data_IF_061078816460
#
_entry.id   IF_061078816460
#
_cell.length_a   1.000
_cell.length_b   1.000
_cell.length_c   1.000
_cell.angle_alpha   90.00
_cell.angle_beta   90.00
_cell.angle_gamma   90.00
#
_symmetry.space_group_name_H-M   'P 1'
#
loop_
_entity.id
_entity.type
_entity.pdbx_description
1 polymer ?
#
# COMPACT_ATOMS: atom_id res chain seq x y z
N UNK A 1 -19.80 -29.14 -43.70
CA UNK A 1 -19.97 -28.07 -42.59
C UNK A 1 -21.20 -28.27 -41.74
N UNK A 2 -20.17 -28.93 -40.20
CA UNK A 2 -21.37 -28.66 -39.34
C UNK A 2 -20.99 -27.42 -38.47
N UNK A 3 -21.52 -26.35 -38.61
CA UNK A 3 -21.03 -25.07 -37.56
C UNK A 3 -21.42 -25.53 -35.93
N UNK A 4 -20.24 -25.38 -35.48
CA UNK A 4 -19.47 -25.22 -34.79
C UNK A 4 -20.10 -23.42 -33.83
N UNK A 5 -21.41 -23.75 -33.00
CA UNK A 5 -21.64 -22.49 -32.37
C UNK A 5 -20.65 -21.82 -31.32
N UNK A 6 -19.76 -20.89 -31.80
CA UNK A 6 -19.26 -19.93 -30.32
C UNK A 6 -20.52 -19.84 -29.27
N UNK A 7 -20.77 -20.50 -28.63
CA UNK A 7 -21.32 -20.13 -27.20
C UNK A 7 -20.46 -19.36 -26.24
N UNK A 8 -20.42 -18.41 -25.89
CA UNK A 8 -19.45 -17.82 -25.11
C UNK A 8 -19.48 -17.98 -23.89
N UNK A 9 -18.11 -18.91 -23.43
CA UNK A 9 -17.50 -18.92 -22.11
C UNK A 9 -18.16 -17.91 -21.28
N UNK A 10 -19.11 -17.35 -21.09
CA UNK A 10 -19.47 -16.76 -19.66
C UNK A 10 -18.47 -16.54 -18.21
N UNK A 11 -17.86 -15.27 -18.10
CA UNK A 11 -16.84 -15.31 -17.27
C UNK A 11 -17.60 -15.63 -15.98
N UNK A 12 -17.39 -16.18 -14.86
CA UNK A 12 -17.98 -16.31 -13.73
C UNK A 12 -16.75 -15.85 -12.76
N UNK A 13 -16.54 -14.69 -11.94
CA UNK A 13 -15.99 -14.84 -11.31
C UNK A 13 -15.58 -15.30 -9.96
N UNK A 14 -16.37 -17.08 -9.94
CA UNK A 14 -16.46 -17.83 -9.20
C UNK A 14 -15.13 -18.74 -9.69
N UNK A 15 -14.34 -18.83 -10.99
CA UNK A 15 -13.25 -19.84 -11.22
C UNK A 15 -12.02 -19.31 -11.16
N UNK A 16 -11.79 -18.22 -11.22
CA UNK A 16 -9.98 -17.21 -10.83
C UNK A 16 -10.20 -16.17 -10.26
N UNK A 17 -9.22 -16.39 -9.59
CA UNK A 17 -8.63 -15.62 -8.47
C UNK A 17 -6.93 -14.66 -7.98
N UNK A 18 -6.87 -14.07 -7.30
CA UNK A 18 -5.69 -13.81 -7.32
C UNK A 18 -4.73 -14.82 -6.54
N UNK A 19 -3.42 -15.36 -6.91
CA UNK A 19 -2.71 -16.27 -5.76
C UNK A 19 -3.09 -17.61 -6.73
N UNK A 20 -4.12 -17.99 -7.31
CA UNK A 20 -4.01 -19.17 -7.97
C UNK A 20 -2.88 -19.32 -9.21
N UNK A 21 -2.29 -20.75 -9.22
CA UNK A 21 -1.74 -21.01 -10.69
C UNK A 21 -2.27 -21.56 -11.51
N UNK A 22 -1.98 -21.27 -12.89
CA UNK A 22 -2.82 -21.61 -14.18
C UNK A 22 -2.14 -22.08 -15.32
N UNK A 23 -2.51 -22.87 -15.93
CA UNK A 23 -2.14 -23.12 -16.94
C UNK A 23 -2.71 -22.83 -18.23
N UNK A 24 -2.09 -21.97 -19.36
CA UNK A 24 -2.63 -21.42 -20.17
C UNK A 24 -2.27 -21.73 -22.01
N UNK A 25 -3.06 -22.07 -22.83
CA UNK A 25 -2.04 -21.81 -24.16
C UNK A 25 -2.24 -20.44 -24.92
N UNK A 26 -1.61 -20.19 -25.51
CA UNK A 26 -1.40 -19.00 -26.51
C UNK A 26 -1.49 -19.31 -27.52
N UNK A 27 -2.72 -18.12 -28.41
CA UNK A 27 -2.91 -18.58 -29.67
C UNK A 27 -1.80 -18.13 -30.28
N UNK A 28 -0.95 -17.75 -30.19
CA UNK A 28 0.16 -17.17 -31.01
C UNK A 28 1.73 -17.62 -31.59
N UNK A 29 1.30 -18.67 -30.84
CA UNK A 29 2.38 -19.79 -31.36
C UNK A 29 2.23 -20.90 -31.56
N UNK A 30 2.38 -21.52 -33.08
CA UNK A 30 2.09 -22.99 -33.16
C UNK A 30 2.35 -23.84 -32.50
N UNK A 31 2.01 -24.53 -31.30
CA UNK A 31 2.32 -25.75 -30.55
C UNK A 31 1.77 -25.53 -29.42
N UNK A 32 1.33 -27.08 -28.99
CA UNK A 32 0.28 -27.06 -27.78
C UNK A 32 1.80 -26.73 -26.66
N UNK A 33 2.19 -25.68 -26.55
CA UNK A 33 2.37 -25.28 -25.55
C UNK A 33 1.86 -24.64 -24.36
N UNK A 34 1.64 -25.24 -23.17
CA UNK A 34 0.84 -25.34 -22.07
C UNK A 34 2.25 -23.99 -21.37
N UNK A 35 0.88 -23.23 -20.97
CA UNK A 35 2.38 -22.30 -20.39
C UNK A 35 1.83 -22.09 -18.76
N UNK A 36 2.72 -22.22 -17.42
CA UNK A 36 2.36 -22.02 -16.24
C UNK A 36 3.01 -20.31 -15.95
N UNK A 37 1.31 -20.02 -15.47
CA UNK A 37 1.39 -18.34 -14.71
C UNK A 37 0.63 -18.51 -13.42
N UNK A 38 1.13 -17.58 -12.71
CA UNK A 38 0.33 -17.34 -11.05
C UNK A 38 -0.26 -15.86 -11.19
N UNK A 39 -1.76 -15.78 -11.01
CA UNK A 39 -2.35 -14.69 -11.48
C UNK A 39 -2.11 -13.93 -9.83
N UNK A 40 -1.41 -12.46 -10.58
CA UNK A 40 -1.41 -11.52 -9.19
C UNK A 40 -2.68 -10.30 -9.15
N UNK A 41 -3.47 -10.41 -10.17
CA UNK A 41 -4.59 -9.75 -9.89
C UNK A 41 -6.03 -9.59 -11.45
N UNK A 42 -6.93 -9.01 -10.95
CA UNK A 42 -7.79 -8.79 -12.23
C UNK A 42 -8.07 -7.53 -13.28
N UNK A 43 -7.39 -6.84 -13.73
CA UNK A 43 -7.28 -5.59 -14.29
C UNK A 43 -8.67 -5.28 -15.21
N UNK A 44 -9.24 -4.18 -14.79
CA UNK A 44 -10.50 -3.73 -16.13
C UNK A 44 -10.52 -2.83 -16.44
N UNK A 45 -10.16 -2.45 -17.99
CA UNK A 45 -9.27 -1.78 -18.76
C UNK A 45 -10.26 -0.90 -18.33
N UNK A 46 -10.05 0.73 -18.66
CA UNK A 46 -10.57 1.93 -18.34
C UNK A 46 -11.21 2.24 -19.87
N UNK A 47 -11.05 1.84 -21.25
CA UNK A 47 -11.91 1.68 -22.34
C UNK A 47 -12.44 0.94 -22.49
N UNK A 48 -13.19 -0.20 -21.72
CA UNK A 48 -13.63 -1.11 -21.79
C UNK A 48 -13.76 -1.95 -20.65
N UNK A 49 -14.79 -1.61 -20.00
CA UNK A 49 -15.18 -2.18 -18.65
C UNK A 49 -15.98 -3.77 -18.96
N UNK A 50 -16.24 -4.53 -19.84
CA UNK A 50 -16.60 -5.75 -20.11
C UNK A 50 -15.54 -6.74 -20.15
N UNK A 51 -14.28 -5.91 -20.93
CA UNK A 51 -13.27 -6.88 -20.96
C UNK A 51 -12.58 -7.21 -19.70
N UNK A 52 -12.06 -8.16 -19.33
CA UNK A 52 -11.11 -8.55 -18.00
C UNK A 52 -9.60 -9.39 -18.41
N UNK A 53 -8.95 -8.84 -17.86
CA UNK A 53 -7.84 -8.91 -18.35
C UNK A 53 -7.09 -9.60 -17.05
N UNK A 54 -6.56 -10.76 -16.91
CA UNK A 54 -5.40 -11.16 -15.65
C UNK A 54 -4.65 -10.85 -16.11
N UNK A 55 -3.68 -10.17 -14.94
CA UNK A 55 -2.17 -9.73 -14.85
C UNK A 55 -1.67 -10.63 -13.82
N UNK A 56 -1.07 -11.38 -14.47
CA UNK A 56 -0.57 -12.98 -14.36
C UNK A 56 1.13 -12.78 -14.17
N UNK A 57 1.65 -13.46 -13.59
CA UNK A 57 3.44 -13.17 -13.47
C UNK A 57 3.92 -14.70 -14.10
N UNK A 58 5.04 -14.91 -14.85
CA UNK A 58 5.41 -15.63 -15.80
C UNK A 58 6.07 -16.80 -15.08
N UNK A 59 5.97 -18.17 -15.07
CA UNK A 59 6.58 -18.99 -14.48
C UNK A 59 7.75 -20.01 -15.90
N UNK A 60 8.39 -20.18 -15.58
CA UNK A 60 9.24 -20.90 -16.52
C UNK A 60 9.36 -22.19 -16.14
N UNK A 61 9.24 -23.32 -17.80
CA UNK A 61 9.86 -24.50 -17.26
C UNK A 61 11.49 -24.94 -17.25
N UNK A 62 11.97 -26.24 -17.21
CA UNK A 62 12.88 -26.95 -17.32
C UNK A 62 13.15 -27.23 -18.67
N UNK A 63 12.73 -27.42 -19.81
CA UNK A 63 12.67 -27.98 -20.77
C UNK A 63 13.77 -26.63 -21.86
N UNK A 64 13.92 -25.59 -21.10
CA UNK A 64 14.46 -24.83 -21.68
C UNK A 64 15.59 -24.65 -21.46
N UNK A 65 16.49 -25.26 -20.74
CA UNK A 65 17.90 -25.47 -19.75
C UNK A 65 18.27 -26.90 -19.52
N UNK A 66 19.37 -27.53 -19.45
CA UNK A 66 19.15 -29.01 -19.48
C UNK A 66 19.66 -29.90 -17.80
N UNK A 67 18.66 -30.73 -17.66
CA UNK A 67 18.63 -31.91 -16.46
C UNK A 67 18.15 -31.49 -15.14
N UNK A 68 16.85 -31.79 -14.90
CA UNK A 68 16.28 -32.00 -13.59
C UNK A 68 14.67 -31.91 -13.56
N UNK A 69 14.36 -33.08 -12.88
CA UNK A 69 12.71 -33.36 -13.28
C UNK A 69 12.04 -32.46 -12.05
N UNK A 70 11.24 -31.51 -12.48
CA UNK A 70 9.58 -31.25 -11.99
C UNK A 70 10.41 -29.14 -11.46
N UNK A 71 11.46 -29.10 -11.60
CA UNK A 71 11.67 -27.70 -10.99
C UNK A 71 11.35 -26.61 -11.83
N UNK A 72 10.56 -25.47 -11.79
CA UNK A 72 10.26 -24.21 -12.22
C UNK A 72 10.81 -23.27 -12.07
N UNK A 73 11.21 -22.11 -12.18
CA UNK A 73 11.64 -21.26 -11.76
C UNK A 73 10.09 -19.50 -11.83
N UNK A 74 9.86 -19.45 -11.01
CA UNK A 74 9.60 -17.81 -10.53
C UNK A 74 10.19 -17.18 -11.27
N UNK A 75 9.36 -16.33 -12.15
CA UNK A 75 9.87 -14.88 -12.72
C UNK A 75 9.37 -13.64 -12.55
N UNK A 76 10.16 -12.30 -12.32
CA UNK A 76 9.57 -11.13 -12.17
C UNK A 76 9.07 -10.95 -13.50
N UNK A 77 8.47 -11.28 -14.88
CA UNK A 77 7.87 -11.11 -15.84
C UNK A 77 6.53 -10.85 -15.49
N UNK A 78 6.07 -9.46 -15.49
CA UNK A 78 3.88 -9.51 -15.83
C UNK A 78 3.23 -9.42 -16.30
N UNK A 79 2.19 -10.01 -17.33
CA UNK A 79 1.68 -9.64 -18.42
C UNK A 79 0.08 -9.29 -18.45
N UNK A 80 -0.30 -8.82 -18.98
CA UNK A 80 -1.57 -8.87 -18.85
C UNK A 80 -2.42 -9.78 -20.18
N UNK A 81 -3.03 -11.05 -19.54
CA UNK A 81 -3.54 -11.93 -20.78
C UNK A 81 -5.33 -11.74 -20.44
N UNK A 82 -5.54 -11.77 -21.96
CA UNK A 82 -7.34 -11.95 -22.06
C UNK A 82 -7.51 -13.18 -21.62
N UNK A 83 -8.82 -13.00 -20.54
CA UNK A 83 -9.49 -13.77 -20.57
C UNK A 83 -10.29 -15.22 -21.43
N UNK A 84 -10.59 -14.76 -22.56
CA UNK A 84 -10.68 -15.35 -23.57
C UNK A 84 -10.08 -15.79 -24.56
N UNK A 85 -9.23 -15.90 -24.01
CA UNK A 85 -7.05 -16.83 -24.13
C UNK A 85 -7.78 -18.28 -23.16
N UNK A 86 -7.68 -19.30 -24.12
CA UNK A 86 -7.50 -20.81 -23.69
C UNK A 86 -7.12 -20.91 -21.98
N UNK A 87 -7.28 -20.55 -21.38
CA UNK A 87 -7.14 -21.05 -20.15
C UNK A 87 -7.26 -22.54 -19.85
N UNK A 88 -6.14 -23.24 -19.69
CA UNK A 88 -6.38 -25.11 -19.66
C UNK A 88 -7.02 -25.65 -18.45
N UNK A 89 -6.45 -25.45 -17.42
CA UNK A 89 -6.71 -25.59 -16.08
C UNK A 89 -6.22 -24.82 -14.77
N UNK A 90 -6.69 -25.07 -13.46
CA UNK A 90 -6.13 -24.83 -12.06
C UNK A 90 -4.60 -25.70 -12.24
N UNK A 91 -3.36 -25.14 -11.40
CA UNK A 91 -2.13 -25.82 -11.01
C UNK A 91 -1.81 -25.93 -9.73
N UNK A 92 -1.72 -26.76 -8.94
CA UNK A 92 -0.69 -26.61 -7.31
C UNK A 92 0.51 -26.52 -8.20
N UNK A 93 1.02 -25.22 -7.18
CA UNK A 93 2.36 -24.70 -7.16
C UNK A 93 2.66 -25.08 -5.63
N UNK A 94 3.61 -25.48 -4.92
CA UNK A 94 4.05 -25.70 -4.01
C UNK A 94 5.70 -24.65 -3.88
N UNK A 95 5.22 -23.22 -3.15
CA UNK A 95 6.61 -22.73 -2.97
C UNK A 95 7.27 -23.29 -1.41
N UNK A 96 8.63 -22.90 -2.08
CA UNK A 96 9.57 -23.76 -1.05
C UNK A 96 9.99 -22.91 0.48
N UNK A 97 9.67 -21.38 0.39
CA UNK A 97 9.64 -20.85 1.42
C UNK A 97 7.79 -20.80 1.69
N UNK A 98 7.39 -21.70 1.75
CA UNK A 98 5.96 -21.70 2.34
C UNK A 98 6.04 -23.67 3.13
N UNK A 99 5.04 -23.64 3.77
CA UNK A 99 4.98 -25.12 4.50
C UNK A 99 4.36 -26.11 3.72
N UNK A 100 5.39 -27.15 3.32
CA UNK A 100 5.09 -27.99 2.43
C UNK A 100 3.72 -28.80 2.19
N UNK A 101 3.49 -28.42 1.04
CA UNK A 101 2.25 -29.40 0.62
C UNK A 101 1.74 -30.43 0.18
N UNK A 102 0.99 -31.26 0.90
CA UNK A 102 0.85 -32.80 0.71
C UNK A 102 0.66 -33.32 -0.80
N UNK A 103 0.08 -32.61 -1.39
CA UNK A 103 -0.44 -32.45 -3.11
C UNK A 103 -0.02 -31.41 -3.73
N UNK A 104 0.76 -31.92 -4.93
CA UNK A 104 1.56 -30.23 -5.72
C UNK A 104 1.88 -31.12 -6.80
N UNK A 105 1.63 -30.31 -8.00
CA UNK A 105 1.97 -30.54 -9.22
C UNK A 105 3.73 -29.93 -9.88
N UNK A 106 3.78 -29.23 -8.96
CA UNK A 106 4.97 -28.25 -9.71
C UNK A 106 5.92 -27.74 -8.16
N UNK A 107 7.17 -27.99 -8.21
CA UNK A 107 7.80 -27.06 -7.10
C UNK A 107 8.70 -25.76 -7.57
N UNK A 108 8.49 -24.65 -6.77
CA UNK A 108 9.28 -23.60 -7.05
C UNK A 108 10.29 -23.54 -5.43
N UNK A 109 11.48 -23.34 -6.12
CA UNK A 109 12.71 -22.88 -5.51
C UNK A 109 13.37 -21.80 -5.52
N UNK A 110 13.25 -21.02 -6.58
CA UNK A 110 14.53 -20.00 -7.01
C UNK A 110 13.40 -19.52 -8.04
N UNK A 111 13.64 -18.01 -8.35
CA UNK A 111 13.61 -16.85 -9.02
C UNK A 111 14.91 -16.97 -10.14
N UNK A 112 14.80 -16.62 -11.31
CA UNK A 112 15.02 -16.24 -12.32
C UNK A 112 14.24 -14.57 -12.53
N UNK A 113 15.67 -13.75 -12.84
CA UNK A 113 15.63 -12.75 -13.21
C UNK A 113 16.38 -12.46 -13.87
N UNK A 114 16.36 -11.27 -14.70
CA UNK A 114 17.27 -10.51 -16.00
C UNK A 114 18.29 -9.33 -14.84
N UNK A 115 19.36 -9.13 -14.82
CA UNK A 115 20.45 -8.31 -14.60
C UNK A 115 21.33 -7.98 -15.09
N UNK A 116 21.28 -6.56 -15.96
CA UNK A 116 22.20 -6.32 -16.94
C UNK A 116 22.81 -7.45 -18.35
N UNK A 117 21.19 -7.30 -18.82
CA UNK A 117 21.16 -8.14 -19.96
C UNK A 117 21.19 -9.81 -19.39
N UNK A 118 22.22 -10.36 -18.27
CA UNK A 118 21.92 -11.67 -18.09
C UNK A 118 20.71 -12.50 -16.68
N UNK A 119 20.85 -13.45 -17.61
CA UNK A 119 19.94 -14.33 -16.47
C UNK A 119 20.72 -14.75 -15.14
N UNK A 120 19.62 -14.04 -13.67
CA UNK A 120 20.65 -14.38 -12.52
C UNK A 120 19.39 -15.61 -12.22
N UNK A 121 20.14 -15.99 -10.77
CA UNK A 121 18.72 -16.68 -9.80
C UNK A 121 19.20 -16.59 -8.85
N UNK A 122 18.07 -16.08 -7.70
CA UNK A 122 17.89 -16.34 -6.60
C UNK A 122 17.30 -17.09 -5.99
N UNK A 123 17.35 -17.13 -4.48
CA UNK A 123 16.37 -18.47 -3.78
C UNK A 123 14.80 -17.74 -3.57
N UNK A 124 14.12 -18.42 -3.45
CA UNK A 124 12.68 -18.29 -3.26
C UNK A 124 12.47 -17.56 -2.00
N UNK A 125 12.88 -17.48 -0.83
CA UNK A 125 12.94 -16.62 0.18
C UNK A 125 13.13 -15.16 0.50
N UNK A 126 13.83 -15.04 -1.24
CA UNK A 126 13.68 -13.08 -1.55
C UNK A 126 12.47 -12.88 -1.77
N UNK A 127 11.46 -13.68 -2.61
CA UNK A 127 10.51 -12.93 -3.41
C UNK A 127 9.65 -12.20 -2.45
N UNK A 128 8.92 -11.22 -3.47
CA UNK A 128 7.91 -10.34 -3.06
C UNK A 128 6.69 -11.10 -2.72
N UNK A 129 6.20 -11.60 -1.49
CA UNK A 129 5.23 -12.16 -1.20
C UNK A 129 3.65 -11.30 -1.91
N UNK A 130 2.85 -12.31 -2.49
CA UNK A 130 1.99 -11.37 -2.89
C UNK A 130 0.70 -11.34 -1.72
N UNK A 131 0.07 -9.85 -1.70
CA UNK A 131 -0.80 -10.46 -0.29
C UNK A 131 -2.11 -11.62 -0.37
N UNK A 132 -2.17 -12.08 -1.35
CA UNK A 132 -2.95 -13.51 -1.00
C UNK A 132 -2.66 -14.41 -0.61
N UNK A 133 -0.95 -14.57 -0.47
CA UNK A 133 -0.76 -16.04 -0.02
C UNK A 133 -0.49 -15.84 0.85
N UNK A 134 -0.93 -15.51 1.78
CA UNK A 134 -1.58 -15.25 3.42
C UNK A 134 -2.65 -15.59 3.44
N UNK A 135 -2.95 -16.92 4.42
CA UNK A 135 -3.87 -17.79 4.52
C UNK A 135 -5.34 -17.11 4.79
N UNK A 136 -5.81 -16.47 4.06
CA UNK A 136 -7.19 -15.55 3.91
C UNK A 136 -8.50 -16.58 3.74
N UNK A 137 -8.72 -16.88 5.14
CA UNK A 137 -10.12 -17.46 4.64
C UNK A 137 -11.37 -16.25 4.06
N UNK A 138 -11.64 -15.95 2.71
CA UNK A 138 -12.31 -15.10 2.10
C UNK A 138 -14.07 -15.75 2.89
N UNK A 139 -14.48 -14.88 3.71
CA UNK A 139 -16.07 -15.36 3.71
C UNK A 139 -16.62 -15.41 2.36
N UNK A 140 -17.64 -16.02 1.94
CA UNK A 140 -18.25 -16.20 0.78
C UNK A 140 -19.29 -15.31 1.12
N UNK A 141 -19.41 -14.57 0.24
CA UNK A 141 -20.69 -13.26 0.29
C UNK A 141 -21.52 -13.67 -0.71
N UNK A 142 -22.80 -13.11 -0.40
CA UNK A 142 -23.60 -12.83 -1.56
C UNK A 142 -23.11 -12.55 -2.73
N UNK A 143 -23.43 -12.92 -4.26
CA UNK A 143 -22.71 -12.85 -5.71
C UNK A 143 -23.63 -11.38 -5.50
N UNK A 144 -24.54 -10.88 -5.40
CA UNK A 144 -25.25 -9.73 -5.80
C UNK A 144 -25.60 -8.30 -4.97
N UNK A 145 -24.72 -8.23 -3.89
CA UNK A 145 -24.61 -6.81 -3.23
C UNK A 145 -22.70 -6.33 -3.63
N UNK A 146 -23.06 -4.99 -3.99
CA UNK A 146 -22.25 -3.88 -4.61
C UNK A 146 -20.60 -4.60 -3.36
N UNK A 147 -19.57 -4.96 -3.74
CA UNK A 147 -18.50 -5.04 -2.92
C UNK A 147 -17.35 -3.43 -3.05
N UNK A 148 -17.52 -2.91 -2.16
CA UNK A 148 -16.65 -1.63 -1.39
C UNK A 148 -15.20 -2.23 -1.09
N UNK A 149 -14.06 -1.27 -1.31
CA UNK A 149 -12.62 -1.58 -1.27
C UNK A 149 -12.15 -0.14 -0.62
N UNK A 150 -11.87 -0.45 0.72
CA UNK A 150 -11.04 0.79 1.51
C UNK A 150 -9.78 0.47 1.67
N UNK A 151 -8.49 1.36 1.99
CA UNK A 151 -7.24 0.88 2.45
C UNK A 151 -7.28 2.13 3.13
N UNK A 152 -6.76 1.75 4.25
CA UNK A 152 -6.71 2.04 5.36
C UNK A 152 -4.71 2.91 5.61
N UNK A 153 -4.36 3.98 5.72
CA UNK A 153 -2.95 4.43 6.08
C UNK A 153 -3.12 4.86 7.64
N UNK A 154 -2.39 3.79 8.24
CA UNK A 154 -1.95 4.13 9.84
C UNK A 154 -0.93 4.66 9.78
N UNK A 155 -0.66 5.94 10.96
CA UNK A 155 0.30 6.73 11.42
C UNK A 155 0.26 6.65 12.81
N UNK A 156 1.89 6.39 13.20
CA UNK A 156 1.91 6.48 14.92
C UNK A 156 3.40 7.51 14.94
N UNK A 157 3.57 8.11 15.81
CA UNK A 157 4.03 8.92 15.67
C UNK A 157 4.52 9.33 17.81
N UNK A 158 5.47 9.91 18.02
CA UNK A 158 5.94 10.23 19.52
C UNK A 158 5.70 11.43 19.40
N UNK A 159 5.32 12.36 20.55
CA UNK A 159 5.68 13.50 20.64
C UNK A 159 6.11 13.74 21.94
N UNK A 160 7.52 14.82 22.40
CA UNK A 160 7.87 14.74 23.27
C UNK A 160 7.00 16.25 24.32
N UNK A 161 6.37 15.35 24.75
CA UNK A 161 4.94 16.81 25.23
C UNK A 161 5.52 17.62 26.01
N UNK A 162 6.81 17.52 26.68
CA UNK A 162 6.80 18.52 27.72
C UNK A 162 8.74 19.18 27.58
N UNK A 163 9.01 18.91 25.75
CA UNK A 163 10.29 19.45 25.44
C UNK A 163 11.33 18.59 26.33
N UNK A 164 11.12 17.43 26.97
CA UNK A 164 12.08 17.00 27.96
C UNK A 164 11.73 15.29 27.38
N UNK A 165 12.56 14.37 27.13
CA UNK A 165 12.47 12.89 26.16
C UNK A 165 11.85 12.45 27.71
N UNK A 166 11.53 12.25 28.75
CA UNK A 166 10.96 11.38 29.98
C UNK A 166 9.63 11.50 29.79
N UNK A 167 8.49 12.08 28.85
CA UNK A 167 7.13 11.83 28.77
C UNK A 167 6.86 12.20 27.58
N UNK A 168 6.60 10.98 26.73
CA UNK A 168 6.26 10.54 25.62
C UNK A 168 4.88 10.43 25.50
N UNK A 169 4.15 10.96 24.75
CA UNK A 169 2.88 11.17 23.98
C UNK A 169 2.86 10.69 22.86
N UNK A 170 2.12 8.56 22.77
CA UNK A 170 2.03 8.20 21.48
C UNK A 170 0.51 8.80 20.84
N UNK A 171 1.10 9.46 19.55
CA UNK A 171 -0.43 9.99 18.36
C UNK A 171 -0.49 8.55 17.42
N UNK A 172 -1.58 7.92 17.28
CA UNK A 172 -2.02 7.00 16.59
C UNK A 172 -3.00 7.70 15.28
N UNK A 173 -2.59 8.25 14.11
CA UNK A 173 -3.68 8.82 12.94
C UNK A 173 -4.13 7.87 11.85
N UNK A 174 -5.57 7.91 11.49
CA UNK A 174 -5.41 7.20 9.98
C UNK A 174 -6.32 8.10 9.34
N UNK A 175 -6.19 7.61 7.96
CA UNK A 175 -6.31 8.42 6.49
C UNK A 175 -6.95 7.87 5.45
N UNK A 176 -8.26 7.33 4.72
CA UNK A 176 -8.75 6.42 3.67
C UNK A 176 -7.34 7.37 2.73
N UNK A 177 -6.96 5.76 2.27
CA UNK A 177 -6.25 6.40 1.49
C UNK A 177 -6.97 6.32 -0.14
N UNK A 178 -7.76 6.12 -0.63
CA UNK A 178 -9.25 5.96 -1.65
C UNK A 178 -9.46 7.44 -1.52
N UNK A 179 -9.02 8.45 -1.21
CA UNK A 179 -9.68 9.82 -1.18
C UNK A 179 -8.51 10.42 -2.28
N UNK A 180 -9.64 11.26 -3.11
CA UNK A 180 -8.38 12.20 -4.14
C UNK A 180 -7.39 12.28 -3.08
N UNK A 181 -6.52 13.03 -4.09
CA UNK A 181 -5.02 13.77 -3.34
C UNK A 181 -5.44 15.17 -3.05
N UNK A 182 -6.10 15.94 -3.31
CA UNK A 182 -6.56 17.20 -2.05
C UNK A 182 -7.11 16.82 -1.29
N UNK A 183 -8.32 15.73 -1.03
CA UNK A 183 -8.63 15.34 -0.07
C UNK A 183 -7.54 14.78 0.68
N UNK A 184 -6.79 14.12 0.35
CA UNK A 184 -5.87 13.75 1.60
C UNK A 184 -4.79 14.87 1.68
N UNK A 185 -5.00 15.65 1.35
CA UNK A 185 -3.51 17.05 1.28
C UNK A 185 -4.77 18.00 2.47
N UNK A 186 -5.74 17.58 3.16
CA UNK A 186 -6.45 18.43 4.17
C UNK A 186 -6.12 17.57 5.55
N UNK A 187 -5.59 18.70 6.06
CA UNK A 187 -5.43 18.14 7.41
C UNK A 187 -6.98 17.70 8.20
N UNK A 188 -8.03 18.02 8.28
CA UNK A 188 -9.25 17.29 8.19
C UNK A 188 -9.64 16.38 8.00
N UNK A 189 -8.92 15.15 6.64
CA UNK A 189 -8.96 13.93 6.58
C UNK A 189 -7.93 12.98 7.19
N UNK A 190 -7.48 13.67 8.45
CA UNK A 190 -6.58 12.77 9.21
C UNK A 190 -7.68 12.82 10.39
N UNK A 191 -8.10 11.10 10.96
CA UNK A 191 -8.62 11.00 11.77
C UNK A 191 -7.51 10.17 12.83
N UNK A 192 -7.91 10.77 14.69
CA UNK A 192 -6.98 10.50 15.61
C UNK A 192 -7.92 9.25 16.08
N UNK A 193 -7.47 8.17 15.86
CA UNK A 193 -7.47 6.80 16.43
C UNK A 193 -7.51 6.95 18.21
N UNK A 194 -6.49 7.07 18.60
CA UNK A 194 -5.88 7.91 19.85
C UNK A 194 -4.68 7.74 20.34
N UNK A 195 -4.69 8.46 21.99
CA UNK A 195 -3.42 8.96 22.60
C UNK A 195 -2.89 7.71 23.52
N UNK A 196 -1.53 7.22 22.96
CA UNK A 196 -1.03 6.51 24.01
C UNK A 196 0.02 7.10 24.83
N UNK A 197 -0.86 6.66 26.23
CA UNK A 197 0.01 7.22 27.45
C UNK A 197 1.52 7.43 27.87
N UNK A 198 1.85 8.07 28.61
CA UNK A 198 3.17 7.54 28.91
C UNK A 198 3.58 6.42 29.50
N UNK A 199 4.46 5.41 29.33
CA UNK A 199 4.70 3.83 29.94
C UNK A 199 3.89 2.55 29.23
N UNK A 200 2.09 3.19 28.44
CA UNK A 200 1.61 2.34 27.57
C UNK A 200 2.53 1.93 26.23
N UNK A 201 2.22 0.12 26.54
CA UNK A 201 3.08 -0.17 25.14
C UNK A 201 1.89 -0.07 23.64
N UNK A 202 2.99 0.39 22.74
CA UNK A 202 2.01 0.48 21.27
C UNK A 202 1.14 -0.77 21.06
N UNK A 203 1.85 -1.93 21.64
CA UNK A 203 1.40 -3.11 21.09
C UNK A 203 -0.17 -3.39 21.83
N UNK A 204 -0.10 -3.22 23.19
CA UNK A 204 -1.32 -3.31 23.77
C UNK A 204 -2.63 -2.55 23.32
N UNK A 205 -2.04 -1.24 23.45
CA UNK A 205 -2.66 0.22 22.65
C UNK A 205 -3.58 -0.29 21.38
N UNK A 206 -2.83 -0.60 20.34
CA UNK A 206 -3.71 -1.01 18.96
C UNK A 206 -4.16 -2.85 18.37
N UNK A 207 -3.63 -3.37 19.75
CA UNK A 207 -4.50 -4.88 19.42
C UNK A 207 -5.80 -4.65 19.44
N UNK A 208 -7.34 -4.09 19.74
CA UNK A 208 -8.42 -3.75 19.78
C UNK A 208 -8.74 -3.18 17.98
N UNK A 209 -7.72 -2.23 17.93
CA UNK A 209 -7.56 -1.73 16.36
C UNK A 209 -7.50 -2.50 14.65
N UNK A 210 -6.30 -3.27 15.58
CA UNK A 210 -6.29 -4.48 14.54
C UNK A 210 -6.89 -5.85 14.66
N UNK A 211 -7.95 -5.93 15.25
CA UNK A 211 -9.01 -6.74 15.39
C UNK A 211 -9.74 -6.32 14.32
N UNK A 212 -10.42 -5.41 15.00
CA UNK A 212 -11.30 -4.61 14.05
C UNK A 212 -10.89 -4.69 12.72
N UNK A 213 -9.51 -4.54 12.02
CA UNK A 213 -9.11 -4.34 10.82
C UNK A 213 -8.97 -5.89 10.42
N UNK A 214 -9.03 -6.71 11.28
CA UNK A 214 -9.00 -8.12 10.79
C UNK A 214 -10.43 -8.60 10.33
N UNK A 215 -11.30 -8.12 10.79
CA UNK A 215 -13.05 -7.96 10.66
C UNK A 215 -12.95 -6.98 9.36
N UNK A 216 -12.92 -6.20 8.86
CA UNK A 216 -12.80 -5.38 7.90
C UNK A 216 -12.16 -6.22 6.88
N UNK A 217 -10.79 -6.49 6.89
CA UNK A 217 -10.50 -7.13 6.18
C UNK A 217 -10.89 -8.14 5.39
N UNK A 218 -11.99 -9.14 6.34
CA UNK A 218 -12.67 -10.34 6.15
C UNK A 218 -14.04 -9.69 5.11
N UNK A 219 -14.24 -8.79 5.15
CA UNK A 219 -15.40 -7.95 5.03
C UNK A 219 -16.59 -8.06 6.06
N UNK A 220 -17.54 -6.93 5.54
CA UNK A 220 -18.30 -6.47 6.56
C UNK A 220 -19.56 -5.98 5.73
N UNK A 221 -20.95 -6.33 6.11
CA UNK A 221 -22.04 -6.02 5.51
C UNK A 221 -22.51 -4.65 6.41
N UNK A 222 -22.79 -3.36 5.63
CA UNK A 222 -23.37 -2.06 6.06
C UNK A 222 -24.58 -1.22 5.05
N UNK A 223 -25.25 -0.85 5.48
CA UNK A 223 -25.99 -0.12 4.65
C UNK A 223 -25.71 1.19 4.36
N UNK A 224 -25.65 1.44 2.85
CA UNK A 224 -25.05 3.14 2.49
C UNK A 224 -25.99 4.02 2.61
N UNK A 225 -25.91 5.43 2.01
CA UNK A 225 -26.22 6.18 2.36
C UNK A 225 -28.23 6.28 1.55
N UNK A 226 -27.73 5.30 0.74
CA UNK A 226 -28.97 5.12 -0.09
C UNK A 226 -30.27 4.18 0.60
N UNK A 227 -29.65 3.75 1.34
CA UNK A 227 -30.30 2.67 2.14
C UNK A 227 -29.82 1.57 1.62
N UNK A 228 -29.23 0.66 0.74
CA UNK A 228 -28.75 -0.37 -0.21
C UNK A 228 -27.81 -1.09 1.12
N UNK A 229 -28.11 -2.53 1.05
CA UNK A 229 -27.15 -3.25 1.88
C UNK A 229 -25.36 -3.63 0.75
N UNK A 230 -24.25 -3.36 1.25
CA UNK A 230 -23.02 -3.31 0.59
C UNK A 230 -22.20 -4.11 1.33
N UNK A 231 -21.21 -4.85 0.79
CA UNK A 231 -20.19 -5.43 1.13
C UNK A 231 -18.86 -4.45 1.10
N UNK A 232 -18.36 -4.06 2.73
CA UNK A 232 -16.94 -3.37 2.94
C UNK A 232 -16.09 -4.19 3.29
N UNK A 233 -15.00 -3.95 2.68
CA UNK A 233 -13.88 -4.73 2.96
C UNK A 233 -12.66 -3.62 3.19
N UNK A 234 -11.71 -3.47 4.06
CA UNK A 234 -10.70 -3.24 3.46
C UNK A 234 -9.05 -3.36 4.33
N UNK A 235 -8.15 -3.09 3.57
CA UNK A 235 -6.62 -3.26 4.15
C UNK A 235 -5.70 -2.22 4.56
N UNK A 236 -5.23 -2.23 5.59
CA UNK A 236 -4.26 -1.98 6.03
C UNK A 236 -3.26 -1.46 5.64
N UNK A 237 -2.68 0.03 5.66
CA UNK A 237 -1.01 0.00 5.09
C UNK A 237 -0.89 0.73 5.98
N UNK A 238 0.54 1.14 6.19
CA UNK A 238 1.84 1.66 7.41
C UNK A 238 3.22 2.43 6.72
N UNK A 239 2.81 3.37 6.65
CA UNK A 239 4.14 4.70 6.08
C UNK A 239 4.90 5.56 7.02
N UNK A 240 6.14 5.18 7.59
CA UNK A 240 6.55 6.43 9.20
C UNK A 240 7.28 5.05 9.72
N UNK A 241 8.85 6.06 9.28
CA UNK A 241 9.92 5.72 10.56
C UNK A 241 9.75 5.15 11.74
N UNK A 242 8.70 5.28 12.51
CA UNK A 242 8.62 4.26 13.65
C UNK A 242 7.83 3.33 13.59
N UNK A 243 7.10 3.22 12.32
CA UNK A 243 6.64 1.75 11.36
C UNK A 243 7.79 0.89 11.07
N UNK A 244 8.85 1.65 10.83
CA UNK A 244 9.96 0.77 10.58
C UNK A 244 10.26 -0.03 11.44
N UNK A 245 10.45 0.62 12.54
CA UNK A 245 10.67 -0.39 14.33
C UNK A 245 9.56 -1.20 14.42
N UNK A 246 8.52 -1.01 13.90
CA UNK A 246 7.37 -1.98 14.25
C UNK A 246 7.39 -3.52 13.39
N UNK A 247 7.81 -2.94 11.95
CA UNK A 247 8.24 -3.41 10.73
C UNK A 247 9.64 -4.45 11.13
N UNK A 248 10.02 -4.54 11.92
CA UNK A 248 11.53 -4.80 12.71
C UNK A 248 12.76 -4.53 11.68
N UNK A 249 12.26 -3.33 10.85
CA UNK A 249 13.83 -2.76 9.77
C UNK A 249 14.48 -1.48 10.79
N UNK A 250 15.49 -2.18 10.58
CA UNK A 250 17.03 -1.39 11.25
C UNK A 250 17.05 -0.05 10.98
N UNK A 251 17.44 0.41 12.09
CA UNK A 251 17.66 1.80 12.05
C UNK A 251 18.56 2.58 10.78
N UNK A 252 18.26 3.51 10.66
CA UNK A 252 19.16 4.39 8.90
C UNK A 252 20.61 4.36 9.68
N UNK A 253 21.04 4.28 11.24
CA UNK A 253 22.52 4.44 11.35
C UNK A 253 23.14 2.88 12.11
N UNK A 254 22.26 1.73 11.31
CA UNK A 254 22.56 0.45 11.01
C UNK A 254 23.55 0.34 9.99
N UNK A 255 24.92 -0.05 9.74
CA UNK A 255 25.66 -1.05 8.41
C UNK A 255 25.00 -0.86 7.24
N UNK A 256 23.82 -1.98 7.23
CA UNK A 256 22.78 -1.57 6.14
C UNK A 256 21.17 -1.44 6.43
N UNK A 257 21.20 -0.06 7.23
CA UNK A 257 19.93 0.38 7.43
C UNK A 257 18.81 1.08 5.95
N UNK A 258 19.39 0.46 5.07
CA UNK A 258 18.16 0.72 3.77
C UNK A 258 17.32 -0.28 3.82
N UNK A 259 16.02 0.27 3.67
CA UNK A 259 15.07 -0.65 3.26
C UNK A 259 14.94 -1.60 1.89
N UNK A 260 15.40 -1.49 1.02
CA UNK A 260 15.45 -1.57 -0.55
C UNK A 260 16.49 -2.27 -0.50
N UNK A 261 17.79 -2.20 -0.40
CA UNK A 261 18.98 -2.95 -1.09
C UNK A 261 19.64 -2.95 0.38
N UNK A 262 21.27 -3.92 0.03
CA UNK A 262 21.99 -4.00 1.24
C UNK A 262 23.37 -2.99 1.24
N UNK A 263 23.10 -1.46 0.48
CA UNK A 263 23.97 -0.53 0.74
C UNK A 263 24.28 -0.45 2.35
N UNK A 264 25.76 -0.32 2.19
CA UNK A 264 26.53 -0.58 3.59
C UNK A 264 26.61 1.38 4.33
N UNK A 265 27.03 1.84 5.28
CA UNK A 265 27.29 2.88 5.36
C UNK A 265 28.28 3.40 4.85
N UNK A 266 28.80 3.18 4.59
CA UNK A 266 30.33 3.14 3.40
C UNK A 266 29.79 3.94 2.20
N UNK A 267 29.00 3.56 1.65
CA UNK A 267 28.54 2.96 0.09
C UNK A 267 27.61 4.01 -0.11
N UNK A 268 27.21 4.89 1.32
CA UNK A 268 25.71 5.71 0.39
C UNK A 268 25.68 6.52 -0.39
N UNK A 269 27.23 7.16 -0.27
CA UNK A 269 27.31 7.95 -1.46
C UNK A 269 28.05 7.57 -2.82
N UNK A 270 28.21 6.32 -2.53
CA UNK A 270 28.32 5.41 -4.00
C UNK A 270 27.68 5.32 -5.20
N UNK A 271 28.08 6.24 -6.05
CA UNK A 271 26.88 6.51 -7.44
C UNK A 271 26.88 5.45 -8.36
N UNK A 272 28.09 4.87 -8.19
CA UNK A 272 28.35 3.55 -8.81
C UNK A 272 27.55 1.83 -8.40
N UNK A 273 27.11 2.05 -6.93
CA UNK A 273 26.49 1.08 -6.13
C UNK A 273 25.24 1.17 -6.94
N UNK A 274 25.22 -0.86 -7.21
CA UNK A 274 24.26 -1.15 -8.13
C UNK A 274 23.20 -1.50 -7.16
N UNK A 275 22.18 -0.52 -7.00
CA UNK A 275 20.81 -1.16 -6.19
C UNK A 275 20.13 -2.36 -6.62
N UNK A 276 19.94 -2.51 -7.74
CA UNK A 276 19.50 -3.47 -8.65
C UNK A 276 19.94 -4.64 -8.40
N UNK A 277 20.98 -5.03 -8.46
CA UNK A 277 22.13 -6.09 -7.73
C UNK A 277 21.80 -6.54 -6.58
N UNK A 278 21.93 -4.95 -5.72
CA UNK A 278 22.07 -5.93 -4.00
C UNK A 278 20.52 -5.25 -3.73
N UNK A 279 19.59 -4.87 -4.58
CA UNK A 279 17.64 -4.66 -3.83
C UNK A 279 17.60 -6.14 -2.97
N UNK A 280 16.82 -5.85 -2.04
CA UNK A 280 16.16 -6.97 -1.29
C UNK A 280 15.12 -7.14 -2.05
N UNK A 281 14.79 -6.57 -2.62
CA UNK A 281 13.52 -7.27 -3.83
C UNK A 281 13.96 -6.62 -5.59
N UNK A 282 13.62 -7.69 -5.95
CA UNK A 282 13.91 -7.12 -7.15
C UNK A 282 12.64 -7.28 -8.44
N UNK A 283 12.19 -6.08 -8.97
CA UNK A 283 11.43 -5.89 -9.87
C UNK A 283 11.09 -4.94 -10.64
N UNK A 284 11.73 -5.64 -12.39
CA UNK A 284 12.06 -4.24 -13.42
C UNK A 284 10.73 -4.15 -14.20
N UNK A 285 10.35 -2.63 -14.55
CA UNK A 285 9.22 -2.34 -15.04
C UNK A 285 10.02 -0.42 -15.93
N UNK A 286 9.59 -0.69 -16.79
CA UNK A 286 9.88 0.45 -18.21
C UNK A 286 9.86 1.94 -17.90
N UNK A 287 8.74 1.93 -17.11
CA UNK A 287 8.89 3.49 -17.05
C UNK A 287 9.26 4.37 -16.03
N UNK A 288 9.68 3.72 -14.97
CA UNK A 288 10.46 4.14 -14.17
C UNK A 288 11.62 4.53 -14.10
N UNK A 289 12.70 4.05 -15.39
CA UNK A 289 13.45 4.38 -15.51
C UNK A 289 14.42 6.07 -15.82
N UNK A 290 13.45 6.49 -16.66
CA UNK A 290 13.18 8.35 -16.65
C UNK A 290 13.28 8.68 -15.01
N UNK A 291 12.27 8.45 -14.19
CA UNK A 291 12.36 9.13 -13.25
C UNK A 291 13.87 8.63 -12.20
N UNK A 292 14.52 7.40 -12.09
CA UNK A 292 15.81 6.79 -11.77
C UNK A 292 16.95 7.96 -11.81
N UNK A 293 16.93 7.70 -13.70
CA UNK A 293 17.81 8.86 -14.28
C UNK A 293 18.23 10.20 -13.98
N UNK A 294 16.47 10.71 -13.86
CA UNK A 294 16.53 12.21 -13.04
C UNK A 294 16.86 12.44 -11.56
N UNK A 295 16.30 11.45 -10.66
CA UNK A 295 17.20 11.52 -9.43
C UNK A 295 18.39 10.98 -9.26
N UNK A 296 19.21 10.03 -10.35
CA UNK A 296 20.81 10.35 -10.38
C UNK A 296 21.15 11.73 -10.63
N UNK A 297 21.12 12.30 -11.40
CA UNK A 297 21.19 14.02 -11.58
C UNK A 297 21.01 14.83 -10.45
N UNK A 298 19.97 14.41 -9.99
CA UNK A 298 19.83 15.59 -9.08
C UNK A 298 20.79 15.08 -7.78
N UNK A 299 21.21 14.15 -7.51
CA UNK A 299 21.61 13.20 -6.21
C UNK A 299 23.41 14.26 -6.34
N UNK A 300 23.74 13.50 -7.95
CA UNK A 300 25.00 14.05 -8.40
C UNK A 300 25.01 15.68 -7.80
N UNK A 301 24.30 16.66 -8.15
CA UNK A 301 24.10 17.65 -8.55
C UNK A 301 24.49 18.72 -6.95
N UNK A 302 23.48 17.75 -6.44
CA UNK A 302 22.99 17.61 -4.59
C UNK A 302 24.62 17.78 -3.95
N UNK A 303 25.19 16.51 -4.25
CA UNK A 303 26.53 15.92 -3.50
C UNK A 303 27.83 16.98 -4.21
N UNK A 304 27.42 17.14 -5.36
CA UNK A 304 28.76 18.52 -6.01
C UNK A 304 28.64 19.72 -5.40
N UNK A 305 27.12 20.78 -5.37
CA UNK A 305 27.04 21.82 -4.49
C UNK A 305 26.82 21.88 -3.06
N UNK A 306 27.02 20.87 -2.40
CA UNK A 306 26.61 20.58 -0.94
C UNK A 306 27.18 19.25 -0.50
N UNK A 307 28.10 19.04 -0.87
CA UNK A 307 28.94 18.06 -0.40
C UNK A 307 29.06 17.51 1.15
N UNK A 308 29.16 18.67 2.11
CA UNK A 308 29.17 18.59 3.48
C UNK A 308 28.31 18.45 4.30
N UNK A 309 26.92 18.64 3.51
CA UNK A 309 25.59 18.74 4.13
C UNK A 309 25.50 17.59 3.94
N UNK A 310 24.93 16.96 2.60
CA UNK A 310 24.21 15.98 1.70
C UNK A 310 25.00 14.56 2.04
N UNK A 311 26.64 14.69 1.72
CA UNK A 311 27.34 13.40 1.91
C UNK A 311 26.70 12.17 2.99
N UNK A 312 26.67 11.15 2.43
CA UNK A 312 26.46 9.79 3.56
C UNK A 312 25.07 10.31 4.29
N UNK A 313 23.85 10.71 3.87
CA UNK A 313 22.56 11.09 3.96
C UNK A 313 22.04 9.76 3.78
N UNK A 314 21.44 8.75 4.61
CA UNK A 314 20.60 8.39 4.22
C UNK A 314 19.01 8.44 3.30
N UNK A 315 18.79 9.55 3.41
CA UNK A 315 17.55 10.30 3.03
C UNK A 315 18.03 10.69 1.61
N UNK A 316 19.05 11.34 0.84
CA UNK A 316 19.89 11.56 -0.25
C UNK A 316 19.74 9.94 -1.38
N UNK A 317 20.24 8.60 -0.10
CA UNK A 317 20.55 7.32 -0.52
C UNK A 317 18.86 6.66 -1.01
N UNK A 318 17.99 7.13 -0.03
CA UNK A 318 16.45 7.01 -0.08
C UNK A 318 15.90 7.09 -1.41
N UNK A 319 16.43 8.63 -1.93
CA UNK A 319 15.97 8.83 -3.24
C UNK A 319 15.79 8.24 -4.36
N UNK A 320 17.36 7.65 -4.82
CA UNK A 320 17.09 6.37 -5.60
C UNK A 320 16.44 4.99 -5.83
N UNK A 321 15.42 4.76 -4.37
CA UNK A 321 14.77 3.86 -4.50
C UNK A 321 12.96 4.21 -4.78
N UNK A 322 12.64 5.55 -4.59
CA UNK A 322 11.39 6.40 -4.79
C UNK A 322 10.35 5.59 -6.86
N UNK A 323 11.87 5.27 -7.33
CA UNK A 323 11.25 4.07 -8.53
C UNK A 323 10.75 2.88 -8.10
N UNK A 324 11.04 2.40 -6.83
CA UNK A 324 10.42 0.94 -6.82
C UNK A 324 10.02 0.96 -5.55
N UNK A 325 10.01 2.25 -4.80
CA UNK A 325 8.96 2.69 -3.74
C UNK A 325 7.75 2.48 -4.74
N UNK A 326 7.29 3.44 -5.77
CA UNK A 326 6.45 3.56 -6.49
C UNK A 326 5.75 2.61 -7.21
N UNK A 327 6.64 1.70 -7.96
CA UNK A 327 6.19 0.28 -8.02
C UNK A 327 5.27 -0.33 -7.12
N UNK A 328 5.84 -0.72 -5.83
CA UNK A 328 5.04 -1.50 -4.92
C UNK A 328 4.37 -0.96 -4.37
N UNK A 329 4.01 0.82 -4.27
CA UNK A 329 3.12 1.10 -3.31
C UNK A 329 2.20 2.28 -4.31
N UNK A 330 2.38 2.28 -5.35
CA UNK A 330 1.62 2.92 -6.57
C UNK A 330 2.63 4.23 -6.37
N UNK A 331 1.85 5.44 -7.18
CA UNK A 331 1.98 6.76 -6.65
C UNK A 331 2.59 7.23 -5.33
N UNK A 332 4.05 7.92 -5.71
CA UNK A 332 4.76 8.30 -4.80
C UNK A 332 4.31 9.37 -3.66
N UNK A 333 3.23 9.73 -4.53
CA UNK A 333 2.54 10.46 -3.31
C UNK A 333 1.93 10.31 -2.21
N UNK A 334 1.58 8.97 -2.68
CA UNK A 334 0.64 8.03 -1.22
C UNK A 334 1.53 7.92 -0.35
N UNK A 335 3.05 7.90 -0.24
CA UNK A 335 4.01 7.35 0.23
C UNK A 335 4.50 9.02 0.99
N UNK A 336 4.19 10.25 0.00
CA UNK A 336 4.46 11.26 1.11
C UNK A 336 4.01 11.32 2.89
N UNK A 337 5.22 11.74 3.50
CA UNK A 337 5.38 12.13 5.18
C UNK A 337 5.03 13.39 5.45
N UNK A 338 5.87 14.45 4.17
CA UNK A 338 5.94 15.81 5.00
C UNK A 338 4.22 16.40 5.82
N UNK A 339 2.79 16.12 5.38
CA UNK A 339 1.85 16.53 6.10
C UNK A 339 1.49 15.80 7.12
N UNK A 340 2.12 14.20 6.99
CA UNK A 340 1.65 13.86 8.58
C UNK A 340 2.72 14.21 8.87
N UNK A 341 3.83 14.46 8.77
CA UNK A 341 4.60 15.09 10.07
C UNK A 341 3.94 16.50 9.77
N UNK A 342 2.91 17.26 9.43
CA UNK A 342 2.80 18.54 9.65
C UNK A 342 1.69 18.86 10.14
N UNK A 343 0.30 17.24 10.56
CA UNK A 343 -0.08 16.97 11.34
C UNK A 343 0.48 17.15 12.84
N UNK A 344 1.48 15.98 12.75
CA UNK A 344 2.09 15.83 14.39
C UNK A 344 2.81 17.67 14.96
N UNK A 345 3.05 18.26 13.75
CA UNK A 345 3.38 19.54 14.29
C UNK A 345 2.25 20.20 14.77
N UNK A 346 1.27 19.79 14.92
CA UNK A 346 -0.38 21.09 14.85
C UNK A 346 -0.24 20.55 16.50
N UNK A 347 -0.11 19.18 16.70
CA UNK A 347 -0.83 19.00 18.19
C UNK A 347 1.02 19.56 19.06
N UNK A 348 1.63 18.92 18.43
CA UNK A 348 2.99 19.98 19.33
C UNK A 348 2.75 21.12 19.60
N UNK A 349 2.59 22.43 18.62
CA UNK A 349 2.00 23.08 18.87
C UNK A 349 1.04 23.15 20.29
N UNK A 350 -0.36 22.50 19.72
CA UNK A 350 -1.55 22.46 20.91
C UNK A 350 -1.18 22.21 22.19
N UNK A 351 -0.04 21.38 22.90
CA UNK A 351 0.52 21.04 23.70
C UNK A 351 0.82 21.71 24.33
N UNK A 352 1.61 23.01 24.11
CA UNK A 352 1.92 23.95 24.65
C UNK A 352 1.36 24.94 25.29
N UNK A 353 -0.04 25.23 25.04
CA UNK A 353 -1.43 26.00 24.90
C UNK A 353 -2.12 25.47 26.42
N UNK A 354 -1.98 24.16 26.70
CA UNK A 354 -2.61 23.00 27.81
C UNK A 354 -1.72 23.23 29.15
N UNK A 355 -2.39 22.81 30.11
CA UNK A 355 -1.75 23.09 31.35
C UNK A 355 -1.13 21.59 31.79
N UNK A 356 -0.65 20.77 30.88
CA UNK A 356 -0.05 19.56 30.65
C UNK A 356 -0.20 18.53 31.83
N UNK A 357 -1.73 18.57 32.49
CA UNK A 357 -1.71 17.52 33.58
C UNK A 357 -2.30 16.34 33.23
N UNK A 358 -3.55 16.42 32.07
CA UNK A 358 -4.30 15.21 30.73
C UNK A 358 -3.56 15.91 29.63
N UNK A 359 -3.22 15.59 29.17
CA UNK A 359 -2.55 15.98 28.07
C UNK A 359 -3.55 15.06 27.13
N UNK A 360 -3.47 13.70 26.94
CA UNK A 360 -4.43 12.90 26.11
C UNK A 360 -6.13 13.08 26.12
N UNK A 361 -6.25 13.85 27.20
CA UNK A 361 -7.76 14.34 27.57
C UNK A 361 -8.05 15.65 26.86
N UNK A 362 -6.97 16.84 26.94
CA UNK A 362 -6.92 17.65 26.82
C UNK A 362 -6.83 17.43 24.83
N UNK A 363 -6.14 16.77 24.69
CA UNK A 363 -5.79 16.69 22.49
C UNK A 363 -7.00 16.00 22.49
N UNK A 364 -7.88 15.06 23.02
CA UNK A 364 -9.01 14.30 22.77
C UNK A 364 -10.33 14.96 22.64
N UNK A 365 -10.62 16.12 23.68
CA UNK A 365 -11.18 16.79 23.44
C UNK A 365 -11.67 17.67 22.44
N UNK A 366 -9.98 18.28 22.27
CA UNK A 366 -9.90 19.03 21.16
C UNK A 366 -10.16 18.68 19.56
N UNK A 367 -9.94 17.30 19.51
CA UNK A 367 -10.12 16.86 18.26
C UNK A 367 -11.59 16.28 18.27
N UNK A 368 -12.48 15.68 19.68
CA UNK A 368 -13.97 15.82 19.44
C UNK A 368 -14.44 16.83 19.23
N UNK A 369 -14.53 17.91 19.33
CA UNK A 369 -15.30 19.16 19.46
C UNK A 369 -14.75 19.72 18.42
N UNK A 370 -13.43 19.59 17.18
CA UNK A 370 -13.22 20.42 16.13
C UNK A 370 -13.93 18.99 14.70
N UNK A 371 -13.94 18.01 15.63
CA UNK A 371 -15.02 17.21 14.61
C UNK A 371 -16.08 16.77 14.77
N UNK A 372 -16.76 17.20 15.97
CA UNK A 372 -18.41 17.60 15.86
C UNK A 372 -18.75 18.76 15.27
N UNK A 373 -18.37 19.98 15.75
CA UNK A 373 -18.31 21.18 14.91
C UNK A 373 -18.17 21.13 13.13
N UNK A 374 -17.09 20.52 12.41
CA UNK A 374 -17.24 19.73 11.30
C UNK A 374 -18.85 19.08 10.44
N UNK A 375 -19.08 17.99 11.78
CA UNK A 375 -20.61 17.36 11.10
C UNK A 375 -21.28 18.22 11.02
N UNK A 376 -21.67 18.81 12.25
CA UNK A 376 -22.89 19.88 12.21
C UNK A 376 -22.59 21.29 10.82
N UNK A 377 -21.07 21.53 10.54
CA UNK A 377 -21.48 22.46 9.21
C UNK A 377 -21.43 21.72 7.78
N UNK A 378 -21.27 20.11 8.09
CA UNK A 378 -21.58 19.44 7.02
C UNK A 378 -23.08 18.97 6.91
N UNK A 379 -23.58 19.48 7.63
CA UNK A 379 -25.21 19.61 8.00
C UNK A 379 -25.68 18.18 8.74
N UNK A 380 -24.53 17.69 9.36
CA UNK A 380 -25.51 16.97 10.45
C UNK A 380 -26.02 17.08 11.30
N UNK A 381 -26.70 16.12 11.85
CA UNK A 381 -28.06 16.83 12.32
C UNK A 381 -27.83 16.01 13.90
N UNK A 382 -27.77 16.43 14.90
CA UNK A 382 -27.86 15.98 16.24
C UNK A 382 -29.25 16.06 16.98
N UNK A 383 -29.96 14.81 16.96
CA UNK A 383 -31.48 14.72 17.46
C UNK A 383 -31.35 15.47 19.00
N UNK A 384 -30.20 15.28 19.74
CA UNK A 384 -30.37 16.36 21.13
C UNK A 384 -30.66 17.82 20.79
N UNK A 385 -30.07 18.46 19.59
CA UNK A 385 -29.63 19.99 20.06
C UNK A 385 -30.97 20.60 18.54
N UNK A 386 -31.98 20.03 18.39
CA UNK A 386 -32.89 19.83 16.53
C UNK A 386 -32.99 21.40 16.22
N UNK A 387 -32.88 22.49 17.59
CA UNK A 387 -32.87 24.06 17.39
C UNK A 387 -31.50 24.71 17.05
N UNK A 388 -30.31 23.97 17.26
CA UNK A 388 -29.34 24.41 16.74
C UNK A 388 -28.56 23.73 15.70
N UNK A 389 -28.97 22.69 14.87
CA UNK A 389 -29.04 22.02 13.39
C UNK A 389 -29.01 22.99 12.30
N UNK A 390 -30.14 23.54 12.61
CA UNK A 390 -30.34 24.57 11.55
C UNK A 390 -29.77 26.03 11.13
N UNK A 391 -28.90 26.31 12.52
CA UNK A 391 -28.27 27.25 12.91
C UNK A 391 -26.67 27.44 12.02
N UNK A 392 -26.06 25.65 12.26
CA UNK A 392 -24.75 26.00 11.82
C UNK A 392 -25.13 25.55 9.88
N UNK A 393 -25.91 24.62 9.57
CA UNK A 393 -26.17 24.48 8.21
C UNK A 393 -26.04 25.97 7.65
N UNK A 394 -27.12 26.72 8.20
CA UNK A 394 -26.91 28.37 7.93
C UNK A 394 -25.84 28.93 7.78
N UNK A 395 -25.41 28.51 8.74
CA UNK A 395 -24.20 29.21 8.59
C UNK A 395 -22.56 29.07 7.71
N UNK A 396 -22.88 27.51 7.23
CA UNK A 396 -22.28 27.11 5.97
C UNK A 396 -22.32 27.35 4.74
N UNK A 397 -23.92 27.92 4.53
CA UNK A 397 -24.31 28.42 3.54
C UNK A 397 -24.48 30.16 3.08
N UNK A 398 -23.58 30.60 4.45
CA UNK A 398 -23.61 32.10 4.06
C UNK A 398 -22.19 32.05 3.08
N UNK A 399 -22.81 32.73 2.76
CA UNK A 399 -21.78 33.13 1.30
C UNK A 399 -20.79 33.95 1.31
N UNK A 400 -20.47 34.58 3.20
CA UNK A 400 -19.29 35.18 3.24
C UNK A 400 -18.33 34.23 4.28
N UNK A 401 -19.33 33.64 4.87
CA UNK A 401 -18.55 33.22 5.93
C UNK A 401 -18.24 31.53 4.79
N UNK A 402 -18.63 30.75 4.40
CA UNK A 402 -18.68 29.59 3.41
C UNK A 402 -17.10 29.84 3.07
N UNK A 403 -16.79 31.29 2.44
CA UNK A 403 -15.20 30.96 2.18
C UNK A 403 -14.25 31.38 3.36
N UNK A 404 -14.55 32.16 4.08
CA UNK A 404 -13.83 31.90 5.42
C UNK A 404 -13.40 30.49 6.11
N UNK A 405 -14.20 29.63 5.73
CA UNK A 405 -14.55 28.21 6.04
C UNK A 405 -13.86 27.13 5.26
N UNK A 406 -13.67 27.37 4.01
CA UNK A 406 -13.46 27.17 2.89
C UNK A 406 -12.20 27.09 2.38
N UNK A 407 -11.36 28.46 3.20
CA UNK A 407 -10.00 28.65 2.89
C UNK A 407 -9.02 28.25 3.82
N UNK A 408 -9.52 27.40 4.61
CA UNK A 408 -8.07 26.64 5.68
C UNK A 408 -7.20 25.82 4.99
N UNK A 409 -6.75 26.26 3.01
CA UNK A 409 -5.67 25.31 2.85
C UNK A 409 -4.50 26.49 3.46
N UNK A 410 -3.23 25.83 2.93
CA UNK A 410 -2.62 27.00 3.13
C UNK A 410 -2.18 27.15 1.21
N UNK A 411 -3.09 27.83 0.44
CA UNK A 411 -2.67 27.97 -0.91
C UNK A 411 -0.84 28.90 -1.21
N UNK A 412 -1.05 28.44 -1.98
CA UNK A 412 0.99 28.78 -2.61
C UNK A 412 0.73 30.49 -2.68
N UNK A 413 -0.44 31.25 -2.72
CA UNK A 413 0.00 32.78 -2.50
C UNK A 413 -0.16 33.47 -1.02
N UNK A 414 0.83 32.74 -0.14
CA UNK A 414 1.59 33.31 0.98
C UNK A 414 2.56 33.22 1.85
#
# INVERSE_FOLDING_TARGET
MKSVSREGRKFTSEFYQAGNFILYNSQEEAGDNQRLRQINGIVIPKENSFEKLLYVQKIMYYSDLPNLLIAVWLTENREAINVDCVVVHHVKVWLENLPESENYDYRIREILYIHNNRSKIRQIHQQHQLPNQHNFQRLSFPLNLQHLKFFIDLYYNDFDAFGKSYYKLGGIYIQFGNMPLSMRQCFKNYFLIGLIPFDAKFADFIKPFIQQMQILQNGIIMTNYNGDKVIISGGLGMCIPQGNNLAGIRRHNTDHGCRTCEVTQEDLNNTYFDIQLNGRYFDEYNDYILLKKRLEQVTEALLKVFRETFSNLPNLHALHHLPEIARNFGMLVNTSVSLKEAVHGLYKRTVLHTNKKDLSMDLSKRDNTLQTLRYLLDGGLDTRYDEINNFFTNFANDTILHKLLDDWYITENG
#
